data_IF_772266978358
#
_entry.id   IF_772266978358
#
_cell.length_a   1.000
_cell.length_b   1.000
_cell.length_c   1.000
_cell.angle_alpha   90.00
_cell.angle_beta   90.00
_cell.angle_gamma   90.00
#
_symmetry.space_group_name_H-M   'P 1'
#
loop_
_entity.id
_entity.type
_entity.pdbx_description
1 polymer ?
#
# COMPACT_ATOMS: atom_id res chain seq x y z
N UNK A 1 -50.28 -2.33 2.14
CA UNK A 1 -49.25 -2.72 2.56
C UNK A 1 -47.95 -2.34 2.00
N UNK A 2 -47.31 -1.12 2.22
CA UNK A 2 -46.36 -0.93 1.79
C UNK A 2 -45.07 -1.24 2.33
N UNK A 3 -44.39 -2.14 1.31
CA UNK A 3 -43.42 -2.41 1.19
C UNK A 3 -41.64 -1.44 1.55
N UNK A 4 -42.02 -0.98 2.53
CA UNK A 4 -40.71 0.33 2.52
C UNK A 4 -39.45 -0.40 2.74
N UNK A 5 -38.86 -0.80 1.48
CA UNK A 5 -37.27 -1.65 1.42
C UNK A 5 -36.77 -0.66 2.20
N UNK A 6 -35.98 -0.84 3.05
CA UNK A 6 -34.56 -0.36 3.84
C UNK A 6 -33.59 -1.11 3.19
N UNK A 7 -32.98 -0.36 2.31
CA UNK A 7 -31.90 -0.75 1.48
C UNK A 7 -30.94 0.09 2.92
N UNK A 8 -30.38 -0.93 3.50
CA UNK A 8 -28.99 -0.59 4.71
C UNK A 8 -27.83 -0.66 3.75
N UNK A 9 -27.77 0.98 3.59
CA UNK A 9 -26.53 1.20 2.74
C UNK A 9 -25.61 0.81 3.98
N UNK A 10 -24.27 -0.12 3.72
CA UNK A 10 -23.40 -0.39 4.81
C UNK A 10 -22.34 0.64 4.51
N UNK A 11 -22.57 1.76 5.30
CA UNK A 11 -21.56 2.83 5.05
C UNK A 11 -19.92 1.91 5.30
N UNK A 12 -19.21 2.47 4.08
CA UNK A 12 -18.20 2.49 3.69
C UNK A 12 -16.69 2.67 4.82
N UNK A 13 -16.69 1.66 5.02
CA UNK A 13 -15.38 1.92 6.00
C UNK A 13 -14.18 2.82 5.84
N UNK A 14 -13.57 4.09 6.24
CA UNK A 14 -12.91 5.00 6.03
C UNK A 14 -11.38 4.31 5.98
N UNK A 15 -10.48 4.79 4.74
CA UNK A 15 -9.48 4.16 4.35
C UNK A 15 -8.61 5.49 4.18
N UNK A 16 -7.46 5.09 5.51
CA UNK A 16 -6.05 6.17 5.11
C UNK A 16 -5.06 5.16 4.25
N UNK A 17 -4.61 5.91 3.88
CA UNK A 17 -3.24 5.62 2.50
C UNK A 17 -2.07 5.92 2.85
N UNK A 18 -1.09 5.30 3.44
CA UNK A 18 0.34 5.28 3.79
C UNK A 18 1.37 4.86 2.19
N UNK A 19 1.92 5.37 2.16
CA UNK A 19 3.11 5.23 0.90
C UNK A 19 4.41 4.68 1.78
N UNK A 20 5.00 4.38 1.19
CA UNK A 20 6.72 3.76 1.14
C UNK A 20 7.31 4.48 1.70
N UNK A 21 8.99 4.40 1.90
CA UNK A 21 10.07 5.49 1.96
C UNK A 21 10.15 5.91 0.24
N UNK A 22 10.45 7.31 0.20
CA UNK A 22 10.58 7.54 -0.98
C UNK A 22 8.92 7.94 -1.82
N UNK A 23 7.50 7.71 -1.00
CA UNK A 23 6.72 7.73 -1.25
C UNK A 23 5.86 8.58 -1.20
N UNK A 24 6.27 9.70 -0.72
CA UNK A 24 5.54 11.35 -0.34
C UNK A 24 6.77 12.26 -1.13
N UNK A 25 6.29 13.74 -0.80
CA UNK A 25 7.04 14.79 -0.89
C UNK A 25 7.31 15.03 0.41
N UNK A 26 8.92 15.79 0.68
CA UNK A 26 8.90 16.47 2.00
C UNK A 26 9.35 17.80 1.64
N UNK A 27 8.74 18.31 2.52
CA UNK A 27 9.14 20.34 2.70
C UNK A 27 10.09 20.73 3.48
N UNK A 28 11.28 21.43 3.58
CA UNK A 28 11.95 22.07 4.74
C UNK A 28 11.57 23.85 4.29
N UNK A 29 11.71 24.10 5.77
CA UNK A 29 11.98 25.61 6.16
C UNK A 29 13.06 25.96 6.93
N UNK A 30 13.91 26.35 6.76
CA UNK A 30 15.31 26.42 7.37
C UNK A 30 15.25 28.14 7.76
N UNK A 31 14.93 28.00 9.09
CA UNK A 31 15.88 29.21 9.66
C UNK A 31 16.61 29.86 10.39
N UNK A 32 17.44 30.68 9.46
CA UNK A 32 19.43 30.60 9.24
C UNK A 32 19.54 31.29 10.94
N UNK A 33 18.79 32.01 11.52
CA UNK A 33 19.20 32.63 12.52
C UNK A 33 19.08 31.20 13.56
N UNK A 34 19.26 30.19 13.80
CA UNK A 34 18.72 28.55 14.44
C UNK A 34 19.83 27.79 13.88
N UNK A 35 20.57 28.24 12.62
CA UNK A 35 21.57 27.50 12.10
C UNK A 35 22.64 28.18 13.06
N UNK A 36 24.02 27.32 13.10
CA UNK A 36 25.21 27.52 13.78
C UNK A 36 26.14 28.13 12.49
N UNK A 37 26.99 29.32 13.20
CA UNK A 37 27.41 30.46 13.05
C UNK A 37 28.63 29.78 11.31
N UNK A 38 29.07 28.55 12.04
CA UNK A 38 30.20 28.19 10.99
C UNK A 38 29.34 27.45 10.00
N UNK A 39 28.26 27.21 9.75
CA UNK A 39 27.38 26.69 8.52
C UNK A 39 26.86 27.62 8.15
N UNK A 40 26.18 28.79 8.73
CA UNK A 40 25.28 30.06 7.91
C UNK A 40 26.22 30.73 6.99
N UNK A 41 27.39 31.01 7.57
CA UNK A 41 28.27 31.72 6.96
C UNK A 41 28.90 30.96 4.86
N UNK A 42 28.32 30.23 4.93
CA UNK A 42 28.87 29.01 3.83
C UNK A 42 28.38 29.31 2.20
N UNK A 43 28.61 29.16 1.88
CA UNK A 43 27.91 29.19 0.00
C UNK A 43 27.49 28.60 -0.36
N UNK A 44 27.43 27.33 -0.01
CA UNK A 44 26.84 25.89 -0.37
C UNK A 44 25.82 25.55 0.29
N UNK A 45 25.64 26.54 1.89
CA UNK A 45 24.41 26.27 2.67
C UNK A 45 23.38 27.09 1.95
N UNK A 46 22.24 27.19 2.69
CA UNK A 46 20.73 27.63 2.41
C UNK A 46 21.00 29.01 2.03
N UNK A 47 20.02 29.71 1.13
CA UNK A 47 20.07 30.95 0.98
C UNK A 47 18.61 30.95 2.22
N UNK A 48 18.31 32.55 2.28
CA UNK A 48 17.66 33.21 3.12
C UNK A 48 16.33 32.93 3.70
N UNK A 49 15.74 32.72 2.45
CA UNK A 49 14.13 32.67 2.67
C UNK A 49 13.52 31.48 2.17
N UNK A 50 14.33 30.20 2.78
CA UNK A 50 14.22 28.88 2.65
C UNK A 50 12.82 28.32 3.11
N UNK A 51 11.63 28.34 2.67
CA UNK A 51 10.55 28.23 3.43
C UNK A 51 9.60 27.78 2.52
N UNK A 52 9.15 25.96 3.32
CA UNK A 52 8.25 25.21 2.77
C UNK A 52 8.91 24.55 1.37
N UNK A 53 10.29 24.31 1.04
CA UNK A 53 10.74 24.26 -0.18
C UNK A 53 10.47 22.56 -0.19
N UNK A 54 10.15 22.21 -1.11
CA UNK A 54 9.80 20.62 -1.95
C UNK A 54 11.74 20.22 -2.24
N UNK A 55 12.05 19.88 -0.72
CA UNK A 55 13.37 18.97 -1.27
C UNK A 55 13.69 17.56 -1.32
N UNK A 56 12.51 16.87 -1.53
CA UNK A 56 11.83 15.71 -2.17
C UNK A 56 10.74 15.26 -2.73
N UNK A 57 10.57 14.89 -3.46
CA UNK A 57 11.33 14.49 -4.94
C UNK A 57 12.78 16.15 -5.06
N UNK A 58 13.64 15.59 -5.73
CA UNK A 58 14.52 16.90 -6.05
C UNK A 58 14.38 17.22 -6.96
N UNK A 59 13.74 18.08 -7.89
CA UNK A 59 13.36 18.53 -9.24
C UNK A 59 13.66 19.79 -9.90
N UNK A 60 14.71 20.45 -8.86
CA UNK A 60 15.37 21.27 -8.68
C UNK A 60 17.06 21.23 -8.95
N UNK A 61 17.49 21.21 -10.43
CA UNK A 61 18.75 20.98 -10.25
C UNK A 61 20.06 21.96 -10.36
N UNK A 62 19.06 23.71 -10.38
CA UNK A 62 19.82 24.39 -10.40
C UNK A 62 20.51 24.83 -8.25
N UNK A 63 18.93 24.61 -7.92
CA UNK A 63 18.89 24.42 -6.31
C UNK A 63 20.19 23.95 -6.07
N UNK A 64 20.00 22.03 -6.02
CA UNK A 64 21.36 21.38 -5.02
C UNK A 64 22.32 20.96 -5.61
N UNK A 65 22.82 21.93 -7.30
CA UNK A 65 24.00 21.96 -7.64
C UNK A 65 24.76 23.52 -6.85
N UNK A 66 23.87 24.11 -6.29
CA UNK A 66 24.19 25.54 -6.00
C UNK A 66 24.63 25.44 -4.34
N UNK A 67 23.61 24.80 -3.84
CA UNK A 67 23.27 23.97 -2.18
C UNK A 67 23.75 22.85 -1.80
N UNK A 68 24.43 21.82 -1.79
CA UNK A 68 24.62 20.43 -1.39
C UNK A 68 24.90 20.47 -0.44
N UNK A 69 25.12 21.55 0.40
CA UNK A 69 25.30 21.15 1.88
C UNK A 69 24.02 21.44 2.40
N UNK A 70 23.23 22.25 1.86
CA UNK A 70 22.27 22.67 2.55
C UNK A 70 21.31 21.45 2.56
N UNK A 71 21.26 20.09 1.29
CA UNK A 71 20.12 19.28 1.11
C UNK A 71 20.48 18.19 1.92
N UNK A 72 22.09 18.00 2.28
CA UNK A 72 22.41 17.30 3.44
C UNK A 72 22.32 17.49 4.86
N UNK A 73 22.25 18.96 5.31
CA UNK A 73 21.74 19.41 6.49
C UNK A 73 20.18 19.25 6.58
N UNK A 74 19.24 19.44 5.82
CA UNK A 74 17.77 19.41 6.20
C UNK A 74 17.39 17.24 6.34
N UNK A 75 18.55 16.21 5.68
CA UNK A 75 18.33 14.92 5.88
C UNK A 75 19.18 14.63 7.43
N UNK A 76 19.96 15.60 7.89
CA UNK A 76 21.00 15.18 8.91
C UNK A 76 19.80 15.27 10.27
N UNK A 77 19.76 13.65 11.24
CA UNK A 77 19.52 14.04 12.56
C UNK A 77 20.49 14.84 13.46
N UNK A 78 19.05 15.43 14.48
CA UNK A 78 20.11 16.05 15.63
C UNK A 78 19.44 15.04 16.92
N UNK A 79 20.47 15.20 17.59
CA UNK A 79 19.65 14.46 18.93
C UNK A 79 19.69 15.77 20.08
N UNK A 80 18.63 16.40 20.62
CA UNK A 80 18.18 17.03 21.58
C UNK A 80 18.83 16.37 22.58
N UNK A 81 19.53 16.82 23.32
CA UNK A 81 20.33 16.46 25.09
C UNK A 81 19.48 16.72 26.17
N UNK A 82 18.89 17.50 25.98
CA UNK A 82 17.60 18.24 26.81
C UNK A 82 16.25 17.45 27.11
N UNK A 83 15.99 17.26 25.68
CA UNK A 83 14.71 16.54 25.84
C UNK A 83 14.72 15.73 25.30
N UNK A 84 16.22 14.74 25.21
CA UNK A 84 16.56 13.35 25.26
C UNK A 84 15.79 12.45 23.70
N UNK A 85 15.41 13.54 22.65
CA UNK A 85 14.67 13.08 21.47
C UNK A 85 15.74 12.99 20.32
N UNK A 86 15.35 12.48 18.93
CA UNK A 86 15.80 13.01 18.14
C UNK A 86 14.99 13.74 17.42
N UNK A 87 15.40 14.83 16.86
CA UNK A 87 14.73 15.92 16.02
C UNK A 87 15.39 16.45 14.37
N UNK A 88 14.83 17.54 13.78
CA UNK A 88 16.10 17.62 12.72
C UNK A 88 17.02 18.67 13.38
N UNK A 89 18.29 18.93 11.86
CA UNK A 89 19.11 19.71 12.85
C UNK A 89 18.64 21.34 13.11
N UNK A 90 18.99 21.56 13.68
CA UNK A 90 19.02 23.65 14.31
C UNK A 90 18.59 24.13 13.37
N UNK A 91 17.37 25.13 13.38
CA UNK A 91 16.87 25.78 12.27
C UNK A 91 16.21 24.97 11.02
N UNK A 92 16.30 24.06 11.16
CA UNK A 92 15.58 22.98 10.14
C UNK A 92 14.40 22.58 10.84
N UNK A 93 12.56 22.62 9.99
CA UNK A 93 11.56 22.35 10.52
C UNK A 93 11.20 21.67 8.82
N UNK A 94 10.95 20.23 9.11
CA UNK A 94 10.54 19.30 7.78
C UNK A 94 9.14 19.67 8.17
N UNK A 95 7.59 19.13 7.29
CA UNK A 95 6.64 19.30 6.80
C UNK A 95 7.02 17.90 5.40
N UNK A 96 5.66 17.37 5.85
CA UNK A 96 4.93 16.97 4.82
C UNK A 96 3.51 17.18 4.52
N UNK A 97 3.24 16.24 3.51
CA UNK A 97 1.58 17.03 3.09
C UNK A 97 0.41 16.92 4.32
N UNK A 98 -0.13 17.91 3.77
CA UNK A 98 -1.53 17.56 5.23
C UNK A 98 -2.32 16.32 5.22
N UNK A 99 -2.53 16.02 6.46
CA UNK A 99 -3.64 15.20 6.32
C UNK A 99 -5.08 14.70 5.77
N UNK A 100 -5.47 13.66 5.19
CA UNK A 100 -6.24 13.83 3.82
C UNK A 100 -5.61 13.95 2.60
N UNK A 101 -4.68 14.29 2.63
CA UNK A 101 -3.69 14.42 0.50
C UNK A 101 -3.22 13.19 0.51
N UNK A 102 -4.17 12.49 -0.67
CA UNK A 102 -3.46 11.21 -1.50
C UNK A 102 -2.90 11.72 -2.29
N UNK A 103 -2.68 12.69 -2.92
CA UNK A 103 -2.67 13.37 -4.64
C UNK A 103 -1.30 12.86 -5.00
N UNK A 104 -0.26 12.72 -3.84
CA UNK A 104 1.00 12.91 -4.30
C UNK A 104 1.48 12.08 -3.72
N UNK A 105 0.81 10.98 -3.26
CA UNK A 105 1.12 9.47 -2.65
C UNK A 105 1.75 7.81 -3.51
N UNK A 106 2.65 8.53 -3.28
CA UNK A 106 3.23 7.41 -4.43
C UNK A 106 2.54 6.15 -4.44
N UNK A 107 2.28 5.37 -6.26
CA UNK A 107 1.87 3.97 -6.71
C UNK A 107 0.14 4.18 -5.69
N UNK A 108 -0.45 4.86 -5.29
CA UNK A 108 -2.04 5.08 -5.20
C UNK A 108 -3.19 5.83 -6.30
N UNK A 109 -2.99 5.98 -7.10
CA UNK A 109 -3.55 6.38 -8.37
C UNK A 109 -4.71 5.34 -9.10
N UNK A 110 -4.57 4.22 -9.14
CA UNK A 110 -4.91 3.02 -9.79
C UNK A 110 -6.13 2.90 -7.95
N UNK A 111 -5.50 2.76 -6.95
CA UNK A 111 -6.09 2.35 -6.00
C UNK A 111 -7.35 3.53 -5.47
N UNK A 112 -6.94 4.84 -5.68
CA UNK A 112 -7.52 5.76 -5.70
C UNK A 112 -8.91 5.84 -6.63
N UNK A 113 -8.57 5.98 -7.57
CA UNK A 113 -9.81 5.88 -8.77
C UNK A 113 -10.76 4.70 -8.31
N UNK A 114 -10.41 3.42 -8.28
CA UNK A 114 -11.16 2.31 -7.92
C UNK A 114 -12.22 2.57 -6.88
N UNK A 115 -11.33 3.43 -5.32
CA UNK A 115 -11.95 3.50 -4.67
C UNK A 115 -13.19 4.95 -4.53
N UNK A 116 -13.13 5.55 -5.40
CA UNK A 116 -14.00 6.26 -5.81
C UNK A 116 -15.20 5.99 -6.68
N UNK A 117 -14.98 4.96 -7.50
CA UNK A 117 -16.27 4.15 -8.07
C UNK A 117 -16.70 3.37 -7.14
N UNK A 118 -16.41 3.32 -6.05
CA UNK A 118 -16.77 2.64 -5.36
C UNK A 118 -17.91 3.30 -4.37
N UNK A 119 -18.05 4.66 -4.79
CA UNK A 119 -18.28 6.02 -3.64
C UNK A 119 -17.69 6.00 -2.41
N UNK A 120 -16.64 6.33 -2.61
CA UNK A 120 -15.52 6.78 -1.43
C UNK A 120 -15.98 8.39 -1.79
N UNK A 121 -15.97 8.92 -1.06
CA UNK A 121 -15.49 10.79 -0.86
C UNK A 121 -14.32 11.06 -0.09
N UNK A 122 -13.31 11.97 -1.01
CA UNK A 122 -12.24 12.68 -0.16
C UNK A 122 -12.55 13.57 0.73
N UNK A 123 -11.36 13.52 2.09
CA UNK A 123 -11.43 13.99 3.17
C UNK A 123 -12.44 13.67 4.02
N UNK A 124 -13.93 12.47 3.68
CA UNK A 124 -14.90 12.30 4.01
C UNK A 124 -14.41 10.47 4.87
N UNK A 125 -14.22 9.70 4.39
CA UNK A 125 -14.17 8.45 4.76
C UNK A 125 -12.33 7.95 3.04
N UNK A 126 -12.32 8.67 2.42
CA UNK A 126 -10.82 8.46 1.94
C UNK A 126 -9.85 9.51 2.30
N UNK A 127 -8.56 9.41 2.46
CA UNK A 127 -7.50 9.99 3.23
C UNK A 127 -6.43 9.45 3.12
N UNK A 128 -5.33 10.75 2.71
CA UNK A 128 -3.65 10.22 2.76
C UNK A 128 -2.90 10.75 4.15
N UNK A 129 -2.11 10.10 4.15
CA UNK A 129 -1.10 10.25 5.66
C UNK A 129 0.20 10.24 5.12
N UNK A 130 0.86 11.23 4.59
CA UNK A 130 2.25 10.77 4.53
C UNK A 130 2.86 11.48 5.80
N UNK A 131 4.02 11.13 5.83
CA UNK A 131 4.89 11.30 6.94
C UNK A 131 6.73 11.37 6.20
N UNK A 132 7.79 11.55 7.62
CA UNK A 132 9.52 12.05 7.47
C UNK A 132 9.56 10.30 7.00
N UNK A 133 9.55 9.82 5.83
CA UNK A 133 9.82 8.66 5.83
C UNK A 133 11.78 8.37 5.79
N UNK A 134 12.35 9.56 5.84
CA UNK A 134 13.98 9.83 6.17
C UNK A 134 14.18 9.39 7.72
N UNK A 135 13.44 10.40 8.18
CA UNK A 135 13.46 10.56 9.91
C UNK A 135 12.88 9.37 10.81
N UNK A 136 11.59 8.48 10.02
CA UNK A 136 11.35 7.55 10.35
C UNK A 136 12.18 6.29 11.05
N UNK A 137 12.08 5.84 12.59
CA UNK A 137 11.18 6.14 13.48
C UNK A 137 11.48 6.84 14.17
N UNK A 138 12.52 7.59 14.52
CA UNK A 138 12.97 8.39 15.78
C UNK A 138 11.74 9.73 15.73
N UNK A 139 11.46 10.46 14.45
CA UNK A 139 10.63 11.43 14.58
C UNK A 139 9.32 11.25 13.88
N UNK A 140 8.26 10.01 14.30
CA UNK A 140 7.02 9.54 13.95
C UNK A 140 6.14 10.26 15.09
N UNK A 141 6.10 10.33 15.90
CA UNK A 141 5.49 11.00 16.99
C UNK A 141 4.13 12.01 17.12
N UNK A 142 4.75 13.09 16.03
CA UNK A 142 4.26 14.04 15.76
C UNK A 142 2.81 14.03 14.66
N UNK A 143 3.61 12.73 13.78
CA UNK A 143 2.31 12.23 12.46
C UNK A 143 1.33 10.73 13.05
N UNK A 144 1.89 10.12 13.82
CA UNK A 144 1.10 9.76 15.28
C UNK A 144 -0.47 10.49 16.11
N UNK A 145 0.18 11.60 16.70
CA UNK A 145 -0.66 12.01 17.07
C UNK A 145 -1.85 12.73 16.01
N UNK A 146 -1.54 12.96 15.55
CA UNK A 146 -2.39 13.48 13.57
C UNK A 146 -3.29 12.30 13.65
N UNK A 147 -2.58 11.13 13.19
CA UNK A 147 -3.18 9.77 12.77
C UNK A 147 -4.40 9.48 13.95
N UNK A 148 -3.87 9.61 15.17
CA UNK A 148 -4.94 9.00 16.27
C UNK A 148 -6.56 9.93 16.18
N UNK A 149 -5.49 11.59 16.35
CA UNK A 149 -7.07 12.36 16.59
C UNK A 149 -7.76 12.46 15.12
N UNK A 150 -7.27 11.95 14.14
CA UNK A 150 -8.16 12.12 12.34
C UNK A 150 -8.91 10.73 12.90
N UNK A 151 -8.25 9.73 13.54
CA UNK A 151 -8.94 8.39 13.42
C UNK A 151 -9.92 8.71 14.32
N UNK A 152 -9.93 9.23 15.45
CA UNK A 152 -11.39 9.30 16.61
C UNK A 152 -12.27 10.18 15.64
N UNK A 153 -11.70 11.12 15.05
CA UNK A 153 -12.70 12.45 14.61
C UNK A 153 -13.24 11.75 13.64
N UNK A 154 -12.33 10.95 12.07
CA UNK A 154 -13.39 10.33 11.31
C UNK A 154 -14.35 9.01 12.01
N UNK A 155 -13.83 8.11 13.11
CA UNK A 155 -14.96 7.67 13.44
C UNK A 155 -16.40 8.15 14.29
N UNK A 156 -15.62 9.15 14.82
CA UNK A 156 -17.49 9.80 15.37
C UNK A 156 -18.12 9.65 14.31
N UNK A 157 -17.45 10.96 13.25
CA UNK A 157 -18.15 11.36 12.09
C UNK A 157 -19.22 10.04 11.33
N UNK A 158 -18.39 9.36 10.91
CA UNK A 158 -18.43 8.15 10.39
C UNK A 158 -19.56 7.18 10.94
N UNK A 159 -19.31 6.73 11.94
CA UNK A 159 -19.52 5.65 12.61
C UNK A 159 -18.83 4.57 12.36
N UNK A 160 -17.68 4.52 11.68
CA UNK A 160 -16.78 3.60 11.00
C UNK A 160 -15.96 3.15 11.69
N UNK A 161 -15.18 1.92 12.04
CA UNK A 161 -13.50 2.08 12.17
C UNK A 161 -12.77 1.75 10.58
N UNK A 162 -11.57 2.74 11.09
CA UNK A 162 -10.87 3.38 10.10
C UNK A 162 -9.85 1.42 9.21
N UNK A 163 -9.66 1.65 8.24
CA UNK A 163 -8.87 0.84 7.36
C UNK A 163 -7.38 1.78 6.73
N UNK A 164 -6.54 0.88 7.37
CA UNK A 164 -5.09 1.43 7.00
C UNK A 164 -4.55 0.64 5.87
N UNK A 165 -4.10 0.91 4.62
CA UNK A 165 -3.82 0.92 3.45
C UNK A 165 -2.32 1.27 3.77
N UNK A 166 -1.42 0.05 3.28
CA UNK A 166 -0.05 0.40 3.51
C UNK A 166 0.95 -0.06 2.23
N UNK A 167 2.02 0.94 1.88
CA UNK A 167 3.02 0.40 0.90
C UNK A 167 4.43 0.13 1.31
N UNK A 168 5.23 -0.84 1.28
CA UNK A 168 6.52 -0.69 1.76
C UNK A 168 6.64 -0.35 2.66
N UNK A 169 7.81 0.59 3.39
CA UNK A 169 8.15 1.55 4.92
C UNK A 169 6.91 1.84 5.29
N UNK A 170 5.47 1.91 4.82
CA UNK A 170 4.63 2.59 5.13
C UNK A 170 3.87 1.50 5.84
N UNK A 171 4.28 0.16 5.82
CA UNK A 171 3.61 -0.79 6.82
C UNK A 171 4.44 -0.76 8.01
N UNK A 172 6.14 -0.54 8.15
CA UNK A 172 6.74 -0.05 9.26
C UNK A 172 5.93 0.49 10.45
N UNK A 173 5.87 2.26 9.63
CA UNK A 173 5.67 2.92 10.02
C UNK A 173 3.95 2.88 10.89
N UNK A 174 3.07 2.09 9.93
CA UNK A 174 2.05 1.66 10.79
C UNK A 174 2.04 0.40 11.92
N UNK A 175 2.52 -0.63 11.39
CA UNK A 175 3.04 -1.21 12.42
C UNK A 175 3.78 -0.72 13.76
N UNK A 176 4.31 0.21 14.18
CA UNK A 176 4.89 0.86 15.47
C UNK A 176 3.61 2.05 15.87
N UNK A 177 3.01 2.76 15.42
CA UNK A 177 1.87 3.08 15.05
C UNK A 177 0.58 2.24 16.25
N UNK A 178 0.65 0.73 15.36
CA UNK A 178 -0.33 0.49 15.78
C UNK A 178 -0.10 -0.61 17.36
N UNK A 179 1.66 -0.91 17.59
CA UNK A 179 2.54 -2.26 18.61
C UNK A 179 2.50 -1.36 19.50
N UNK A 180 3.50 -0.23 19.05
CA UNK A 180 4.39 0.95 20.03
C UNK A 180 3.96 1.97 20.52
N UNK A 181 2.90 2.67 19.55
CA UNK A 181 2.50 4.30 20.24
C UNK A 181 1.33 3.83 20.89
N UNK A 182 0.18 2.98 20.05
CA UNK A 182 -1.48 2.85 20.54
C UNK A 182 -1.38 1.72 21.31
N UNK A 183 -2.47 2.32 22.07
CA UNK A 183 -2.87 1.17 23.41
C UNK A 183 -3.74 0.52 22.70
N UNK A 184 -3.54 -1.41 22.52
CA UNK A 184 -4.76 -1.95 22.14
C UNK A 184 -5.82 -1.85 22.26
N UNK A 185 -6.18 -1.62 22.90
CA UNK A 185 -7.74 -0.92 24.04
C UNK A 185 -8.51 -0.18 22.20
N UNK A 186 -7.46 0.86 22.70
CA UNK A 186 -7.65 1.95 21.10
C UNK A 186 -7.50 1.41 19.89
N UNK A 187 -6.53 0.84 19.68
CA UNK A 187 -6.16 0.33 17.92
C UNK A 187 -7.97 -0.95 18.08
N UNK A 188 -8.32 -2.09 18.78
CA UNK A 188 -9.72 -2.69 18.46
C UNK A 188 -10.36 -1.71 18.51
N UNK A 189 -10.93 -0.78 19.68
CA UNK A 189 -12.33 0.59 19.13
C UNK A 189 -11.82 0.98 17.71
N UNK A 190 -11.36 1.28 17.49
CA UNK A 190 -11.00 2.52 16.11
C UNK A 190 -10.63 2.05 14.77
N UNK A 191 -9.72 0.65 15.13
CA UNK A 191 -9.05 0.05 13.76
C UNK A 191 -9.45 -0.91 13.16
N UNK A 192 -10.35 -1.17 11.85
CA UNK A 192 -11.30 -2.23 11.59
C UNK A 192 -10.07 -3.30 11.17
N UNK A 193 -9.08 -2.95 10.38
CA UNK A 193 -8.23 -4.00 9.96
C UNK A 193 -7.34 -2.75 9.69
N UNK A 194 -5.97 -3.46 8.67
CA UNK A 194 -4.32 -2.93 8.52
C UNK A 194 -4.31 -4.07 7.18
N UNK A 195 -4.26 -3.21 5.98
CA UNK A 195 -3.48 -3.92 4.70
C UNK A 195 -2.04 -3.48 4.26
N UNK A 196 -1.48 -4.93 4.05
CA UNK A 196 0.50 -4.36 4.21
C UNK A 196 0.33 -4.82 2.36
N UNK A 197 1.27 -3.94 2.02
CA UNK A 197 0.74 -4.48 0.25
C UNK A 197 2.65 -4.38 0.63
N UNK A 198 3.29 -5.14 -0.05
CA UNK A 198 4.92 -5.20 -0.39
C UNK A 198 5.56 -4.49 1.03
N UNK A 199 5.12 -5.05 2.20
CA UNK A 199 5.89 -4.52 3.14
C UNK A 199 6.85 -4.96 3.82
N UNK A 200 7.53 -3.26 4.51
CA UNK A 200 9.09 -3.49 4.83
C UNK A 200 8.99 -3.65 6.38
N UNK A 201 8.05 -4.48 6.88
CA UNK A 201 8.55 -4.40 8.55
C UNK A 201 9.85 -5.03 8.67
N UNK A 202 10.31 -5.59 8.30
CA UNK A 202 11.70 -6.34 8.87
C UNK A 202 12.95 -5.92 8.33
N UNK A 203 12.47 -4.88 7.54
CA UNK A 203 13.67 -4.17 6.56
C UNK A 203 13.72 -5.56 5.38
N UNK A 204 15.08 -5.59 4.48
CA UNK A 204 15.14 -6.04 3.41
C UNK A 204 17.09 -6.36 3.25
N UNK A 205 17.26 -7.30 2.44
CA UNK A 205 18.55 -8.11 2.30
C UNK A 205 19.10 -7.34 1.23
N UNK A 206 18.35 -6.17 0.58
CA UNK A 206 19.24 -4.98 -0.43
C UNK A 206 18.54 -3.99 0.62
N UNK A 207 20.29 -3.21 0.75
CA UNK A 207 20.43 -1.58 1.10
C UNK A 207 21.69 -1.23 0.54
N UNK A 208 21.33 -0.97 -0.77
CA UNK A 208 22.23 -0.16 -1.73
C UNK A 208 22.89 0.87 -1.43
N UNK A 209 22.05 2.01 -1.08
CA UNK A 209 22.25 3.83 -0.91
C UNK A 209 23.02 3.24 0.98
N UNK A 210 22.89 2.20 1.71
CA UNK A 210 23.93 2.21 2.80
C UNK A 210 25.68 1.41 2.23
N UNK A 211 25.71 0.93 1.07
CA UNK A 211 26.65 0.37 1.23
C UNK A 211 27.37 1.61 -0.28
N UNK A 212 26.88 2.12 -0.82
CA UNK A 212 27.48 2.97 -2.04
C UNK A 212 28.11 4.53 -1.34
N UNK A 213 26.48 4.65 -0.41
CA UNK A 213 26.38 6.08 -0.38
C UNK A 213 26.09 7.02 -0.69
N UNK A 214 25.09 6.24 -1.61
CA UNK A 214 24.85 7.18 -3.14
C UNK A 214 23.23 7.08 -3.01
N UNK A 215 22.31 8.36 -2.98
CA UNK A 215 20.89 8.54 -3.23
C UNK A 215 20.90 8.31 -5.02
N UNK A 216 21.25 8.64 -5.58
CA UNK A 216 21.25 8.74 -6.65
C UNK A 216 20.15 9.80 -7.22
N UNK A 217 19.88 10.65 -6.57
CA UNK A 217 18.88 12.13 -6.78
C UNK A 217 19.08 13.58 -6.40
N UNK A 218 20.84 13.48 -5.69
CA UNK A 218 21.33 14.30 -4.80
C UNK A 218 22.51 14.09 -5.35
N UNK A 219 23.70 15.54 -5.08
CA UNK A 219 24.70 15.20 -5.16
C UNK A 219 25.65 14.93 -4.36
N UNK A 220 26.68 13.32 -4.47
CA UNK A 220 27.60 12.53 -3.66
C UNK A 220 28.23 13.88 -2.85
N UNK A 221 28.07 14.57 -1.80
CA UNK A 221 29.34 15.36 -1.15
C UNK A 221 29.80 14.57 0.14
N UNK A 222 30.53 15.05 1.00
CA UNK A 222 30.74 13.91 2.45
C UNK A 222 29.80 14.79 2.84
N UNK A 223 29.44 15.66 3.23
CA UNK A 223 27.92 15.91 3.98
C UNK A 223 26.92 14.95 3.80
N UNK A 224 26.77 14.31 1.97
CA UNK A 224 25.41 13.65 2.21
C UNK A 224 25.86 12.36 2.47
N UNK A 225 27.34 12.06 2.07
CA UNK A 225 27.32 10.44 2.71
C UNK A 225 27.18 10.31 3.94
N UNK A 226 27.19 11.52 4.67
CA UNK A 226 27.23 11.46 6.52
C UNK A 226 25.69 11.85 6.64
N UNK A 227 24.90 11.93 5.73
CA UNK A 227 23.11 12.33 5.64
C UNK A 227 22.91 10.90 5.64
N UNK A 228 23.04 10.36 4.23
CA UNK A 228 22.94 8.85 4.34
C UNK A 228 23.13 7.69 5.26
N UNK A 229 24.59 7.95 6.08
CA UNK A 229 24.91 6.71 6.71
C UNK A 229 23.99 7.25 7.97
N UNK A 230 23.50 8.34 8.30
CA UNK A 230 22.65 7.92 9.15
C UNK A 230 21.47 8.55 9.80
N UNK A 231 20.88 8.06 7.96
CA UNK A 231 19.37 7.69 7.74
C UNK A 231 18.24 7.11 8.60
N UNK A 232 17.60 8.08 9.55
CA UNK A 232 16.70 6.89 10.57
C UNK A 232 16.33 6.18 9.29
N UNK A 233 15.59 6.51 7.98
CA UNK A 233 14.34 5.39 7.05
C UNK A 233 15.12 4.42 6.27
N UNK A 234 16.48 4.67 6.28
CA UNK A 234 17.61 3.65 6.27
C UNK A 234 17.79 2.83 6.45
N UNK A 235 18.02 3.44 7.53
CA UNK A 235 19.12 2.08 8.85
C UNK A 235 17.82 0.74 9.34
N UNK A 236 16.43 1.52 9.35
CA UNK A 236 15.43 0.73 9.48
C UNK A 236 14.92 -0.38 8.36
N UNK A 237 15.68 -0.36 7.71
CA UNK A 237 15.40 -1.34 6.44
C UNK A 237 16.32 -2.05 6.53
N UNK A 238 17.03 -2.02 7.26
CA UNK A 238 18.48 -2.95 7.79
C UNK A 238 17.63 -4.47 8.09
N UNK A 239 18.48 -5.98 7.71
CA UNK A 239 17.45 -6.64 8.11
C UNK A 239 17.24 -6.91 9.46
N UNK A 240 15.95 -7.35 9.80
CA UNK A 240 15.42 -7.50 11.24
C UNK A 240 15.84 -8.66 11.66
N UNK A 241 16.22 -8.77 13.00
CA UNK A 241 17.47 -10.00 13.49
C UNK A 241 16.27 -11.01 13.66
N UNK A 242 15.41 -10.94 13.91
CA UNK A 242 14.09 -12.53 13.97
C UNK A 242 13.67 -12.54 13.35
N UNK A 243 13.21 -11.93 11.94
CA UNK A 243 12.77 -12.39 10.73
C UNK A 243 13.45 -12.59 9.69
N UNK A 244 15.26 -12.77 9.87
CA UNK A 244 16.15 -13.21 9.10
C UNK A 244 17.25 -13.93 9.90
N UNK A 245 16.43 -14.47 11.02
CA UNK A 245 17.11 -15.56 11.77
C UNK A 245 17.85 -16.44 11.41
N UNK A 246 17.26 -17.26 10.15
CA UNK A 246 18.00 -18.24 9.58
C UNK A 246 18.23 -18.19 8.37
N UNK A 247 18.25 -16.53 7.72
CA UNK A 247 19.20 -16.35 6.51
C UNK A 247 20.39 -15.77 6.90
N UNK A 248 21.27 -16.40 5.73
CA UNK A 248 22.35 -15.42 5.32
C UNK A 248 22.11 -14.57 4.72
N UNK A 249 22.64 -13.01 5.46
CA UNK A 249 22.34 -11.83 5.03
C UNK A 249 24.21 -11.22 3.82
N UNK A 250 24.86 -11.96 4.78
CA UNK A 250 26.86 -11.36 4.08
C UNK A 250 27.34 -12.71 4.03
N UNK A 251 27.64 -13.15 2.60
CA UNK A 251 28.18 -14.74 2.04
C UNK A 251 30.01 -13.88 2.55
N UNK A 252 31.14 -14.73 2.59
CA UNK A 252 32.39 -15.31 2.60
C UNK A 252 32.63 -13.77 3.13
N UNK A 253 32.22 -13.81 4.57
CA UNK A 253 32.67 -12.32 5.52
C UNK A 253 32.10 -12.94 7.09
N UNK A 254 33.34 -13.15 7.89
CA UNK A 254 34.91 -11.89 7.50
C UNK A 254 35.59 -13.02 6.58
N UNK A 255 35.80 -13.88 6.27
CA UNK A 255 36.87 -15.07 5.54
C UNK A 255 35.89 -16.09 4.31
N UNK A 256 36.43 -15.90 3.67
CA UNK A 256 36.08 -16.79 2.62
C UNK A 256 35.53 -18.31 3.17
N UNK A 257 34.07 -18.63 2.77
CA UNK A 257 33.23 -19.41 3.42
C UNK A 257 32.40 -19.28 4.69
N UNK A 258 32.85 -18.16 5.11
CA UNK A 258 32.09 -17.81 6.12
C UNK A 258 30.62 -16.91 5.70
N UNK A 259 29.63 -17.07 7.13
CA UNK A 259 28.18 -16.51 6.74
C UNK A 259 27.74 -15.60 7.76
N UNK A 260 27.46 -14.57 7.40
CA UNK A 260 26.75 -13.50 8.43
C UNK A 260 25.24 -13.21 8.09
N UNK A 261 25.33 -13.66 9.66
CA UNK A 261 23.40 -13.45 9.85
C UNK A 261 23.12 -12.00 9.99
N UNK A 262 21.67 -11.58 9.95
CA UNK A 262 21.23 -10.61 10.37
C UNK A 262 21.77 -9.82 11.64
N UNK A 263 22.06 -10.56 13.02
CA UNK A 263 22.55 -10.13 14.32
C UNK A 263 23.43 -9.48 14.45
N UNK A 264 24.24 -10.06 13.26
CA UNK A 264 25.94 -9.36 13.22
C UNK A 264 26.04 -8.47 11.76
N UNK A 265 24.71 -7.93 11.69
CA UNK A 265 24.97 -6.79 10.46
C UNK A 265 26.00 -5.73 10.55
N UNK A 266 26.06 -5.56 11.86
CA UNK A 266 27.15 -4.36 12.51
C UNK A 266 28.53 -4.06 12.52
N UNK A 267 28.93 -5.93 12.02
CA UNK A 267 30.64 -6.01 12.36
C UNK A 267 30.53 -5.67 10.43
N UNK A 268 29.62 -6.31 9.84
CA UNK A 268 29.94 -5.72 7.67
C UNK A 268 29.61 -4.29 7.77
N UNK A 269 28.64 -3.41 8.39
CA UNK A 269 28.82 -1.93 8.68
C UNK A 269 30.06 -1.23 8.85
N UNK A 270 30.78 -2.16 9.90
CA UNK A 270 32.02 -1.56 10.57
C UNK A 270 33.13 -1.84 9.25
N UNK A 271 33.66 -2.92 8.89
CA UNK A 271 34.14 -3.82 8.00
C UNK A 271 34.05 -2.45 6.60
N UNK A 272 33.01 -2.10 6.52
CA UNK A 272 32.69 -0.71 5.11
C UNK A 272 33.09 0.79 5.68
N UNK A 273 33.04 0.70 6.44
CA UNK A 273 33.89 2.40 7.16
C UNK A 273 32.48 3.32 7.51
N UNK A 274 31.21 2.69 7.56
CA UNK A 274 29.73 3.19 7.64
C UNK A 274 29.93 3.28 9.06
N UNK A 275 30.45 3.08 9.95
CA UNK A 275 30.86 3.96 11.27
C UNK A 275 31.82 5.26 11.21
N UNK A 276 32.24 5.54 10.60
CA UNK A 276 33.68 6.16 10.10
C UNK A 276 33.05 7.69 10.21
N UNK A 277 32.96 8.36 11.31
CA UNK A 277 32.42 9.59 11.37
C UNK A 277 33.83 10.94 11.47
N UNK A 278 32.88 11.43 10.14
CA UNK A 278 34.14 12.77 9.37
C UNK A 278 33.29 13.80 10.26
N UNK A 279 34.23 14.45 11.08
CA UNK A 279 34.35 15.92 11.25
C UNK A 279 34.12 16.79 9.88
N UNK A 280 32.55 16.79 9.66
CA UNK A 280 31.87 18.02 8.72
C UNK A 280 31.31 18.95 9.23
N UNK A 281 31.00 18.86 10.56
CA UNK A 281 30.78 20.21 11.46
C UNK A 281 31.99 20.33 12.39
N UNK A 282 32.01 21.67 13.38
CA UNK A 282 33.06 21.85 14.44
C UNK A 282 31.91 21.59 15.56
N UNK A 283 30.26 21.65 15.74
CA UNK A 283 29.82 21.39 16.66
C UNK A 283 29.71 20.05 16.73
N UNK A 284 28.96 19.93 18.34
CA UNK A 284 29.11 18.64 18.96
C UNK A 284 27.35 18.14 17.86
N UNK A 285 27.60 17.13 16.84
CA UNK A 285 26.74 16.21 16.11
C UNK A 285 27.10 14.92 16.33
N UNK A 286 25.62 14.11 16.17
CA UNK A 286 25.18 12.78 16.58
C UNK A 286 26.43 12.20 15.60
N UNK A 287 27.12 10.96 16.39
CA UNK A 287 27.83 9.75 15.63
C UNK A 287 27.03 9.19 15.08
N UNK A 288 27.14 8.22 13.49
CA UNK A 288 26.36 7.45 13.25
C UNK A 288 26.43 6.17 13.86
N UNK A 289 27.22 5.64 14.84
CA UNK A 289 27.06 4.90 15.75
C UNK A 289 26.05 5.08 16.56
N UNK A 290 25.96 6.62 17.00
CA UNK A 290 24.29 6.30 17.73
C UNK A 290 23.34 6.29 17.74
N UNK A 291 23.37 7.02 16.49
CA UNK A 291 21.92 6.54 15.66
C UNK A 291 21.69 5.56 15.06
N UNK A 292 22.91 4.50 14.32
CA UNK A 292 22.47 3.07 14.50
C UNK A 292 22.19 2.71 15.85
N UNK A 293 22.40 2.44 16.58
CA UNK A 293 22.23 1.91 18.08
C UNK A 293 20.65 2.33 18.52
N UNK A 294 20.01 3.55 18.20
CA UNK A 294 19.08 3.60 18.13
C UNK A 294 18.09 2.80 17.57
N UNK A 295 18.62 2.82 15.97
CA UNK A 295 17.48 1.79 15.36
C UNK A 295 17.56 -0.07 15.42
N UNK A 296 18.94 -0.29 15.81
CA UNK A 296 18.93 -1.40 16.14
C UNK A 296 18.20 -2.31 17.06
N UNK A 297 17.30 -0.84 18.14
CA UNK A 297 16.38 -1.49 18.81
C UNK A 297 15.00 -2.10 18.14
N UNK A 298 14.91 -1.75 17.19
CA UNK A 298 13.91 -1.89 16.25
C UNK A 298 13.95 -3.45 15.86
N UNK A 299 15.73 -3.37 14.87
CA UNK A 299 16.10 -4.60 14.11
C UNK A 299 15.59 -5.65 15.01
N UNK A 300 16.08 -5.52 16.72
CA UNK A 300 16.23 -6.78 17.67
C UNK A 300 15.08 -6.81 17.97
N UNK A 301 13.90 -6.05 18.21
CA UNK A 301 12.28 -6.43 18.18
C UNK A 301 11.29 -7.56 16.97
N UNK A 302 10.55 -8.47 17.45
CA UNK A 302 10.05 -8.93 16.71
C UNK A 302 8.84 -8.26 15.82
N UNK A 303 8.83 -8.50 14.51
CA UNK A 303 8.24 -8.06 13.68
C UNK A 303 5.84 -8.04 14.58
N UNK A 304 6.11 -7.20 15.20
CA UNK A 304 4.64 -7.48 16.18
C UNK A 304 3.17 -7.87 15.16
N UNK A 305 2.45 -8.40 15.52
CA UNK A 305 1.20 -8.99 15.09
C UNK A 305 0.23 -7.83 15.20
N UNK A 306 -0.33 -7.14 14.47
CA UNK A 306 -1.43 -6.05 14.92
C UNK A 306 -2.67 -6.56 16.15
N UNK A 307 -3.39 -5.84 16.78
CA UNK A 307 -4.30 -6.51 17.59
C UNK A 307 -5.86 -6.98 16.88
N UNK A 308 -5.78 -6.60 15.25
CA UNK A 308 -6.97 -6.29 14.66
C UNK A 308 -6.52 -7.43 12.86
N UNK A 309 -7.71 -7.58 12.80
CA UNK A 309 -7.33 -8.35 11.12
C UNK A 309 -6.26 -7.77 10.57
N UNK A 310 -5.59 -8.57 9.49
CA UNK A 310 -4.53 -8.18 9.47
C UNK A 310 -4.69 -8.83 7.18
N UNK A 311 -4.28 -8.34 6.62
CA UNK A 311 -3.61 -8.81 4.97
C UNK A 311 -2.42 -7.87 4.63
N UNK A 312 -2.18 -9.34 4.17
CA UNK A 312 -0.60 -9.08 3.74
C UNK A 312 -0.22 -9.54 2.13
N UNK A 313 -0.08 -8.56 1.23
CA UNK A 313 -0.33 -8.80 -0.23
C UNK A 313 1.35 -8.56 -0.45
N UNK A 314 2.02 -9.61 -1.03
CA UNK A 314 3.42 -9.61 -0.98
C UNK A 314 3.82 -10.28 -2.71
N UNK A 315 5.14 -10.59 -3.12
CA UNK A 315 5.46 -11.24 -4.44
C UNK A 315 6.95 -11.98 -4.28
N UNK A 316 7.03 -13.39 -4.64
CA UNK A 316 8.01 -13.91 -4.48
C UNK A 316 9.01 -14.16 -5.68
N UNK A 317 8.30 -14.34 -6.75
CA UNK A 317 8.02 -14.22 -8.27
C UNK A 317 9.08 -13.31 -8.90
N UNK A 318 9.64 -12.59 -8.49
CA UNK A 318 10.99 -11.73 -9.18
C UNK A 318 11.75 -11.89 -8.75
N UNK A 319 12.87 -12.59 -9.55
CA UNK A 319 14.65 -12.10 -8.83
C UNK A 319 14.91 -10.69 -8.43
N UNK A 320 15.27 -10.68 -7.26
CA UNK A 320 15.48 -9.37 -6.30
C UNK A 320 17.15 -10.00 -5.78
N UNK A 321 17.66 -8.74 -4.91
CA UNK A 321 18.71 -8.64 -4.56
C UNK A 321 18.23 -9.17 -3.13
N UNK A 322 19.51 -10.18 -2.71
CA UNK A 322 18.95 -11.29 -2.01
C UNK A 322 20.06 -11.12 -0.39
N UNK A 323 21.03 -11.12 -0.51
CA UNK A 323 21.94 -10.78 0.17
C UNK A 323 23.36 -9.97 -0.98
N UNK A 324 24.32 -10.03 0.32
CA UNK A 324 25.58 -9.60 -0.71
C UNK A 324 26.61 -10.97 -0.41
N UNK A 325 28.10 -10.66 -0.99
CA UNK A 325 28.77 -11.17 -1.03
C UNK A 325 30.58 -10.65 -1.04
N UNK A 326 31.21 -10.78 -0.12
CA UNK A 326 32.87 -10.19 0.03
C UNK A 326 33.59 -10.69 -0.69
N UNK A 327 34.29 -9.72 -1.89
CA UNK A 327 35.48 -10.94 -2.78
C UNK A 327 36.59 -10.05 -1.71
N UNK A 328 37.25 -10.29 -0.46
CA UNK A 328 38.51 -9.59 -0.22
C UNK A 328 39.60 -10.01 -1.56
N UNK A 329 39.78 -10.86 -1.74
CA UNK A 329 40.76 -10.74 -2.73
C UNK A 329 40.71 -9.71 -4.05
N UNK A 330 39.36 -9.22 -4.35
CA UNK A 330 39.11 -8.06 -5.36
C UNK A 330 39.54 -6.72 -4.41
N UNK A 331 40.24 -6.07 -3.48
CA UNK A 331 39.79 -5.15 -2.79
C UNK A 331 38.29 -4.67 -2.18
N UNK A 332 38.10 -5.81 -1.63
CA UNK A 332 36.52 -5.48 -0.80
C UNK A 332 35.34 -5.12 -1.80
N UNK A 333 35.72 -5.98 -2.74
CA UNK A 333 34.26 -5.91 -3.80
C UNK A 333 32.85 -6.35 -3.00
N UNK A 334 32.22 -5.70 -2.97
CA UNK A 334 30.78 -6.21 -2.72
C UNK A 334 30.28 -6.84 -3.83
N UNK A 335 29.44 -7.93 -3.96
CA UNK A 335 28.68 -8.42 -5.23
C UNK A 335 27.15 -8.44 -4.86
N UNK A 336 26.16 -8.92 -5.33
CA UNK A 336 24.83 -9.09 -5.05
C UNK A 336 24.82 -10.48 -5.11
N UNK A 337 23.60 -11.31 -4.47
CA UNK A 337 23.15 -12.57 -5.03
C UNK A 337 21.53 -11.97 -4.75
N UNK A 338 21.14 -12.80 -6.11
CA UNK A 338 19.88 -12.73 -6.64
C UNK A 338 19.11 -13.60 -5.73
N UNK A 339 17.78 -13.57 -5.71
CA UNK A 339 17.23 -14.53 -4.81
C UNK A 339 15.08 -14.22 -5.28
N UNK A 340 14.40 -14.94 -4.24
CA UNK A 340 13.12 -14.08 -4.52
C UNK A 340 12.94 -13.13 -3.74
N UNK A 341 11.79 -12.66 -4.38
CA UNK A 341 11.23 -11.20 -4.18
C UNK A 341 10.20 -10.69 -4.52
N UNK A 342 10.10 -9.45 -4.89
CA UNK A 342 8.92 -8.39 -5.75
C UNK A 342 9.91 -7.30 -6.10
N UNK A 343 10.96 -7.58 -6.63
CA UNK A 343 12.47 -6.95 -7.66
C UNK A 343 13.26 -5.81 -6.17
N UNK A 344 12.59 -5.18 -5.49
CA UNK A 344 13.51 -4.59 -4.57
C UNK A 344 13.47 -5.36 -3.30
N UNK A 345 12.33 -5.88 -2.78
CA UNK A 345 12.41 -6.45 -1.60
C UNK A 345 12.22 -7.84 -1.54
N UNK A 346 12.85 -8.43 -0.61
CA UNK A 346 12.66 -9.69 -0.03
C UNK A 346 11.67 -10.21 0.56
N UNK A 347 11.45 -11.28 0.95
CA UNK A 347 9.86 -11.82 1.16
C UNK A 347 10.67 -12.07 2.64
N UNK A 348 11.08 -12.33 3.52
CA UNK A 348 10.99 -12.91 5.07
C UNK A 348 10.55 -11.77 6.11
N UNK A 349 10.24 -10.50 5.91
CA UNK A 349 9.16 -9.78 6.69
C UNK A 349 7.78 -10.65 6.53
N UNK A 350 7.49 -10.66 5.01
CA UNK A 350 6.22 -11.01 4.63
C UNK A 350 5.85 -12.57 5.01
N UNK A 351 6.78 -13.47 5.23
CA UNK A 351 6.51 -14.85 5.83
C UNK A 351 6.81 -15.08 7.40
N UNK A 352 7.28 -14.28 7.97
CA UNK A 352 7.66 -14.24 8.86
C UNK A 352 6.25 -13.70 9.09
N UNK A 353 5.65 -12.80 9.17
CA UNK A 353 4.07 -12.65 9.41
C UNK A 353 3.29 -13.35 8.84
N UNK A 354 3.28 -14.00 7.82
CA UNK A 354 2.33 -14.93 7.21
C UNK A 354 2.53 -16.25 8.03
N UNK A 355 3.97 -16.54 8.38
CA UNK A 355 4.08 -18.17 9.44
C UNK A 355 3.56 -17.85 11.25
N UNK A 356 3.59 -16.49 11.64
CA UNK A 356 3.69 -16.79 13.01
C UNK A 356 2.57 -15.59 13.54
N UNK A 357 2.00 -15.34 12.55
CA UNK A 357 0.39 -14.22 13.03
C UNK A 357 -0.53 -14.86 12.96
N UNK A 358 -1.66 -15.22 13.87
CA UNK A 358 -2.48 -15.98 13.94
C UNK A 358 -3.76 -15.40 13.38
N UNK A 359 -3.92 -13.92 13.19
CA UNK A 359 -5.11 -12.97 12.78
C UNK A 359 -4.65 -12.63 11.35
N UNK A 360 -4.04 -12.55 10.57
CA UNK A 360 -3.57 -12.55 9.40
C UNK A 360 -3.66 -13.72 7.94
N UNK A 361 -4.69 -12.50 6.92
CA UNK A 361 -4.90 -13.28 5.24
C UNK A 361 -3.43 -12.67 4.64
N UNK A 362 -2.45 -13.92 4.23
CA UNK A 362 -1.92 -13.60 3.59
C UNK A 362 -2.16 -14.41 1.68
N UNK A 363 -1.69 -13.16 0.91
CA UNK A 363 -1.55 -13.54 -0.79
C UNK A 363 -0.09 -13.56 -0.91
N UNK A 364 0.42 -14.24 -1.57
CA UNK A 364 1.94 -14.67 -2.35
C UNK A 364 1.47 -14.48 -3.90
N UNK A 365 1.56 -13.40 -4.76
CA UNK A 365 1.81 -13.07 -6.24
C UNK A 365 2.35 -14.26 -6.91
N UNK A 366 3.47 -14.63 -6.30
CA UNK A 366 4.52 -15.54 -6.99
C UNK A 366 5.04 -15.48 -8.22
N UNK A 367 4.44 -14.80 -8.74
CA UNK A 367 4.87 -14.14 -10.38
C UNK A 367 5.93 -13.21 -10.58
N UNK A 368 6.49 -13.49 -12.07
CA UNK A 368 7.39 -12.69 -12.55
C UNK A 368 6.81 -12.27 -13.17
N UNK A 369 6.24 -11.09 -12.93
CA UNK A 369 5.28 -10.12 -13.82
C UNK A 369 5.56 -8.45 -13.37
N UNK A 370 5.81 -8.06 -14.22
CA UNK A 370 6.19 -6.23 -13.96
C UNK A 370 5.19 -5.77 -13.08
N UNK A 371 3.92 -5.76 -13.07
CA UNK A 371 2.94 -5.45 -13.16
C UNK A 371 2.55 -5.74 -11.50
N UNK A 372 3.16 -6.97 -10.78
CA UNK A 372 3.26 -7.35 -9.50
C UNK A 372 4.74 -7.03 -8.96
N UNK A 373 5.62 -6.38 -9.47
CA UNK A 373 6.55 -6.19 -8.56
C UNK A 373 6.62 -5.05 -7.71
N UNK A 374 7.15 -4.70 -6.84
CA UNK A 374 7.29 -3.68 -5.00
C UNK A 374 6.88 -2.12 -5.71
N UNK A 375 6.94 -1.83 -6.50
CA UNK A 375 6.35 -0.64 -6.71
C UNK A 375 5.11 -0.67 -7.54
N UNK A 376 4.67 -1.24 -8.50
CA UNK A 376 3.46 -1.84 -9.19
C UNK A 376 2.41 -2.17 -8.69
N UNK A 377 2.40 -2.61 -7.11
CA UNK A 377 1.07 -3.82 -6.55
C UNK A 377 0.00 -3.00 -7.02
N UNK A 378 0.25 -1.96 -5.95
CA UNK A 378 -1.16 -0.95 -5.94
C UNK A 378 -1.79 -0.57 -7.19
N UNK A 379 -0.94 -0.37 -8.09
CA UNK A 379 -1.06 0.26 -9.51
C UNK A 379 -1.80 -0.80 -10.57
N UNK A 380 -2.24 -1.93 -9.90
CA UNK A 380 -2.70 -3.58 -10.97
C UNK A 380 -4.17 -3.50 -10.09
N UNK A 381 -5.17 -3.50 -11.23
CA UNK A 381 -6.44 -3.84 -10.95
C UNK A 381 -6.88 -5.00 -9.66
N UNK A 382 -6.43 -5.87 -10.48
CA UNK A 382 -6.35 -7.65 -10.14
C UNK A 382 -6.48 -7.63 -8.08
N UNK A 383 -4.92 -6.85 -8.03
CA UNK A 383 -4.30 -6.20 -6.11
C UNK A 383 -5.52 -5.81 -6.20
N UNK A 384 -6.09 -4.22 -6.77
CA UNK A 384 -6.67 -3.32 -5.93
C UNK A 384 -7.87 -3.85 -5.50
N UNK A 385 -8.52 -4.96 -6.39
CA UNK A 385 -9.84 -5.53 -6.16
C UNK A 385 -9.31 -6.79 -5.02
N UNK A 386 -8.49 -7.05 -4.85
CA UNK A 386 -8.22 -8.13 -3.88
C UNK A 386 -8.44 -7.33 -2.54
N UNK A 387 -7.47 -6.46 -2.11
CA UNK A 387 -8.01 -5.58 -1.17
C UNK A 387 -8.84 -4.80 -1.16
N UNK A 388 -10.22 -4.76 -1.29
CA UNK A 388 -11.35 -4.28 -1.11
C UNK A 388 -11.99 -5.74 -1.26
N UNK A 389 -11.92 -6.89 -1.84
CA UNK A 389 -12.68 -7.67 -1.06
C UNK A 389 -12.19 -8.12 0.51
N UNK A 390 -11.33 -8.43 0.81
CA UNK A 390 -10.37 -8.28 2.38
C UNK A 390 -11.50 -7.35 3.39
N UNK A 391 -11.66 -6.27 2.34
CA UNK A 391 -12.52 -4.85 3.22
C UNK A 391 -13.74 -5.18 3.75
N UNK A 392 -14.38 -5.82 2.92
CA UNK A 392 -15.60 -6.21 2.55
C UNK A 392 -16.54 -5.31 2.36
N UNK A 393 -16.49 -4.15 1.24
CA UNK A 393 -17.32 -3.05 0.96
C UNK A 393 -17.37 -3.35 -0.87
N UNK A 394 -17.31 -4.37 -0.98
CA UNK A 394 -18.07 -4.84 -2.18
C UNK A 394 -19.48 -5.16 -2.26
N UNK A 395 -20.32 -4.20 -2.58
CA UNK A 395 -21.61 -5.11 -2.78
C UNK A 395 -21.72 -6.32 -3.92
N UNK A 396 -21.75 -7.40 -3.47
CA UNK A 396 -21.65 -8.43 -3.88
C UNK A 396 -22.86 -8.20 -5.00
N UNK A 397 -22.26 -8.26 -6.49
CA UNK A 397 -23.11 -8.00 -7.85
C UNK A 397 -24.05 -9.24 -8.19
N UNK A 398 -24.04 -9.91 -7.27
CA UNK A 398 -24.86 -10.97 -6.86
C UNK A 398 -26.53 -10.66 -7.12
N UNK A 399 -27.07 -9.56 -6.17
CA UNK A 399 -28.39 -8.80 -6.41
C UNK A 399 -28.21 -8.19 -7.85
N UNK A 400 -27.55 -7.79 -8.28
CA UNK A 400 -27.93 -7.09 -10.05
C UNK A 400 -27.82 -8.21 -11.08
N UNK A 401 -27.07 -9.35 -11.13
CA UNK A 401 -27.01 -10.08 -11.74
C UNK A 401 -28.26 -11.62 -11.34
N UNK A 402 -28.90 -11.05 -9.96
CA UNK A 402 -29.93 -12.02 -10.00
C UNK A 402 -31.20 -10.72 -10.19
N UNK A 403 -31.19 -9.43 -9.85
CA UNK A 403 -32.38 -8.81 -10.81
C UNK A 403 -32.46 -8.56 -11.87
N UNK A 404 -31.11 -8.66 -12.81
CA UNK A 404 -30.88 -9.00 -14.13
C UNK A 404 -32.08 -10.05 -14.88
N UNK A 405 -31.24 -11.02 -13.91
CA UNK A 405 -31.88 -12.52 -14.46
C UNK A 405 -33.65 -12.53 -14.03
N UNK A 406 -34.10 -12.41 -12.96
CA UNK A 406 -35.85 -12.18 -12.66
C UNK A 406 -36.32 -11.19 -13.68
N UNK A 407 -35.84 -10.21 -14.10
CA UNK A 407 -36.83 -8.96 -15.17
C UNK A 407 -36.43 -9.76 -16.27
N UNK A 408 -35.43 -10.36 -16.89
CA UNK A 408 -35.40 -11.53 -18.14
C UNK A 408 -36.16 -12.02 -17.84
N UNK A 409 -36.60 -13.15 -16.65
CA UNK A 409 -37.66 -14.35 -17.22
C UNK A 409 -38.83 -13.48 -16.89
N UNK A 410 -39.35 -12.41 -16.47
CA UNK A 410 -40.11 -11.40 -16.25
C UNK A 410 -41.10 -11.43 -18.21
N UNK A 411 -39.80 -11.00 -18.65
CA UNK A 411 -39.61 -9.84 -19.57
C UNK A 411 -39.96 -11.03 -21.04
N UNK A 412 -39.18 -12.21 -20.94
CA UNK A 412 -39.45 -13.00 -21.78
C UNK A 412 -40.01 -14.30 -21.70
N UNK A 413 -40.45 -14.76 -19.83
CA UNK A 413 -40.81 -15.93 -19.69
C UNK A 413 -42.21 -15.59 -19.84
N UNK A 414 -42.83 -14.10 -19.32
CA UNK A 414 -44.11 -13.89 -19.32
C UNK A 414 -45.01 -14.13 -21.01
N UNK A 415 -44.37 -13.66 -21.59
CA UNK A 415 -45.28 -13.66 -23.38
C UNK A 415 -45.05 -14.81 -23.25
N UNK A 416 -44.33 -16.00 -23.31
CA UNK A 416 -44.27 -17.77 -23.54
C UNK A 416 -45.25 -18.17 -22.65
N UNK A 417 -45.25 -18.36 -21.90
CA UNK A 417 -46.48 -18.72 -20.83
C UNK A 417 -47.83 -18.16 -21.67
N UNK A 418 -48.06 -16.85 -21.85
CA UNK A 418 -49.14 -16.53 -22.50
C UNK A 418 -49.43 -16.78 -24.19
N UNK A 419 -48.47 -17.20 -24.85
CA UNK A 419 -48.61 -17.62 -25.90
C UNK A 419 -48.35 -19.12 -26.45
N UNK A 420 -48.35 -19.97 -25.38
CA UNK A 420 -48.35 -21.26 -25.29
C UNK A 420 -50.59 -21.60 -25.06
N UNK A 421 -50.89 -20.63 -23.60
CA UNK A 421 -51.77 -21.04 -23.84
C UNK A 421 -52.99 -20.50 -24.72
N UNK A 422 -52.32 -19.44 -25.21
CA UNK A 422 -53.35 -18.94 -26.46
C UNK A 422 -53.80 -20.27 -27.88
N UNK A 423 -52.13 -20.77 -27.69
CA UNK A 423 -52.17 -22.03 -29.11
C UNK A 423 -53.11 -23.30 -28.36
N UNK A 424 -52.86 -23.62 -26.83
CA UNK A 424 -53.85 -24.70 -26.27
C UNK A 424 -55.22 -24.47 -26.59
N UNK A 425 -55.70 -22.87 -26.10
CA UNK A 425 -57.66 -22.79 -26.65
C UNK A 425 -57.88 -23.01 -27.69
N UNK A 426 -56.69 -21.87 -29.04
CA UNK A 426 -56.88 -22.32 -30.62
C UNK A 426 -56.85 -23.78 -30.61
N UNK A 427 -55.98 -24.67 -30.56
CA UNK A 427 -56.33 -26.32 -30.99
C UNK A 427 -57.43 -26.63 -29.93
N UNK A 428 -57.53 -26.32 -28.87
CA UNK A 428 -58.86 -26.97 -28.52
C UNK A 428 -59.95 -26.53 -29.09
N UNK A 429 -60.38 -24.82 -29.36
CA UNK A 429 -61.40 -25.01 -30.41
C UNK A 429 -61.48 -25.58 -31.67
N UNK A 430 -60.48 -25.73 -32.45
CA UNK A 430 -60.46 -26.43 -33.51
C UNK A 430 -60.90 -27.79 -33.34
N UNK A 431 -60.52 -28.68 -32.78
CA UNK A 431 -60.77 -29.69 -32.32
C UNK A 431 -62.47 -29.92 -31.58
N UNK A 432 -63.07 -28.69 -31.31
CA UNK A 432 -64.70 -28.95 -30.94
C UNK A 432 -65.34 -28.51 -31.98
N UNK A 433 -64.77 -27.88 -33.58
CA UNK A 433 -65.51 -27.95 -34.25
C UNK A 433 -65.26 -28.44 -35.22
N UNK A 434 -64.15 -29.91 -35.27
CA UNK A 434 -63.85 -30.84 -36.48
C UNK A 434 -64.56 -31.92 -35.91
N UNK A 435 -65.14 -31.71 -34.54
CA UNK A 435 -66.16 -32.86 -33.77
C UNK A 435 -67.41 -32.64 -34.69
N UNK A 436 -67.96 -31.44 -34.48
CA UNK A 436 -69.24 -30.83 -34.84
C UNK A 436 -69.22 -31.30 -36.35
N UNK A 437 -68.27 -31.33 -37.00
CA UNK A 437 -68.13 -31.88 -38.30
C UNK A 437 -68.70 -33.34 -38.79
N UNK A 438 -67.78 -33.96 -38.19
CA UNK A 438 -68.08 -35.69 -38.13
C UNK A 438 -69.03 -35.76 -37.87
N UNK A 439 -70.55 -35.01 -36.69
CA UNK A 439 -71.27 -35.80 -36.39
C UNK A 439 -72.65 -35.53 -37.67
N UNK A 440 -72.54 -34.25 -38.44
CA UNK A 440 -73.09 -34.42 -40.02
C UNK A 440 -73.16 -34.97 -40.86
N UNK A 441 -72.43 -35.91 -40.98
CA UNK A 441 -72.22 -36.30 -42.22
C UNK A 441 -72.55 -38.10 -42.30
N UNK A 442 -73.24 -38.01 -41.46
CA UNK A 442 -73.83 -39.68 -41.98
C UNK A 442 -75.43 -39.55 -42.14
N UNK A 443 -76.00 -39.58 -43.36
CA UNK A 443 -77.14 -39.33 -43.99
C UNK A 443 -77.45 -39.38 -45.26
N UNK A 444 -76.65 -40.18 -45.99
CA UNK A 444 -77.48 -39.87 -47.71
C UNK A 444 -79.29 -40.73 -48.05
N UNK A 445 -79.90 -40.32 -48.64
CA UNK A 445 -79.89 -40.91 -49.96
C UNK A 445 -80.49 -40.27 -50.93
N UNK A 446 -79.89 -40.63 -52.29
CA UNK A 446 -80.42 -40.03 -53.73
C UNK A 446 -81.86 -39.52 -53.77
N UNK A 447 -81.75 -38.68 -54.32
CA UNK A 447 -83.24 -38.37 -54.85
C UNK A 447 -83.28 -38.98 -56.66
N UNK A 448 -84.34 -39.39 -57.19
CA UNK A 448 -85.02 -38.89 -58.64
C UNK A 448 -86.03 -39.05 -58.71
N UNK A 449 -86.81 -37.97 -59.15
CA UNK A 449 -88.22 -37.49 -59.18
C UNK A 449 -88.13 -36.98 -60.98
N UNK A 450 -88.90 -37.23 -61.35
CA UNK A 450 -89.50 -37.32 -63.00
C UNK A 450 -89.55 -35.68 -63.41
N UNK A 451 -88.85 -34.95 -64.24
CA UNK A 451 -89.82 -34.89 -65.42
C UNK A 451 -90.65 -33.19 -65.38
N UNK A 452 -89.94 -32.34 -66.41
CA UNK A 452 -90.48 -31.43 -67.17
C UNK A 452 -91.31 -30.03 -67.45
N UNK A 453 -90.51 -29.34 -68.50
CA UNK A 453 -91.15 -28.15 -68.82
C UNK A 453 -91.42 -26.58 -67.74
N UNK A 454 -90.42 -26.03 -68.76
CA UNK A 454 -90.88 -24.41 -69.63
C UNK A 454 -91.38 -23.42 -68.59
N UNK A 455 -91.11 -22.37 -68.96
CA UNK A 455 -90.48 -21.59 -69.60
C UNK A 455 -90.93 -20.31 -69.43
N UNK A 456 -90.00 -19.17 -70.00
CA UNK A 456 -90.51 -17.61 -69.87
C UNK A 456 -90.31 -16.85 -68.80
N UNK A 457 -89.68 -15.58 -68.71
CA UNK A 457 -88.93 -14.70 -69.42
C UNK A 457 -87.66 -13.95 -69.72
#
# INVERSE_FOLDING_TARGET
>A
MFFVFLYLSFALKPLFLISGFNGNPLFATVNRNDVPNEIRGRTDFCPQNLENYQFYPNDDKEFYTKYPLCQAYMMLPHYDTKEKKFTHMPGVKVSTLPFGNYSQLLNYDTFVEYALSLGYEPNVNLFGVSYDFMMHPLVSDDTFDIIKANTEKVKKSTGEKIVFITHSQGGHFISQFLSNYSKPDWVKSHVDSVIFVAPAFAGNGNYPRIIDLEYGQFITTKEMKTAIKQMPGQLILLPNYIAFANKTVIHNFPSFGDELKAVNISSFLEYLGRFDDEKIFSFEHVTTRFVFEQIEKYLKAPVPEPPVKSYVLYNTGINTVDSYRVHDYDNKVIKVIMGPGDGDFTPEGSEHACNNWKNVECFNWNMNKAQFNHASMLKHSESVKKIFDFIGNEKHDEEAESSKRELNAILFGAPIVCGLEIVVIVLSLIFFFKKEEVQSGLGAPAAEAAVFKSSEL
#
